data_IF_772500152733
#
_entry.id   IF_772500152733
#
_cell.length_a   1.000
_cell.length_b   1.000
_cell.length_c   1.000
_cell.angle_alpha   90.00
_cell.angle_beta   90.00
_cell.angle_gamma   90.00
#
_symmetry.space_group_name_H-M   'P 1'
#
loop_
_entity.id
_entity.type
_entity.pdbx_description
1 polymer ?
#
# COMPACT_ATOMS: atom_id res chain seq x y z
N UNK A 1 28.41 -25.81 -11.18
CA UNK A 1 27.77 -24.78 -10.80
C UNK A 1 26.20 -25.40 -10.06
N UNK A 2 26.10 -24.49 -9.63
CA UNK A 2 24.25 -24.28 -9.23
C UNK A 2 23.48 -24.00 -10.11
N UNK A 3 22.26 -24.53 -9.84
CA UNK A 3 21.15 -23.66 -10.41
C UNK A 3 20.85 -22.13 -10.07
N UNK A 4 20.09 -21.36 -10.62
CA UNK A 4 19.33 -19.90 -10.28
C UNK A 4 19.67 -19.96 -9.14
N UNK A 5 19.98 -18.91 -8.31
CA UNK A 5 19.69 -18.33 -6.89
C UNK A 5 18.25 -18.15 -6.56
N UNK A 6 18.19 -18.41 -5.68
CA UNK A 6 16.58 -18.07 -5.07
C UNK A 6 16.54 -17.08 -4.87
N UNK A 7 15.38 -15.59 -5.45
CA UNK A 7 15.37 -14.62 -4.93
C UNK A 7 15.00 -14.60 -3.54
N UNK A 8 15.39 -14.16 -2.55
CA UNK A 8 15.22 -13.75 -0.96
C UNK A 8 14.13 -12.80 -0.87
N UNK A 9 13.02 -12.63 -0.15
CA UNK A 9 12.49 -11.46 0.79
C UNK A 9 13.26 -9.99 0.67
N UNK A 10 12.50 -8.84 0.26
CA UNK A 10 13.05 -8.09 0.43
C UNK A 10 13.11 -7.48 1.92
N UNK A 11 14.19 -6.97 2.21
CA UNK A 11 14.45 -6.52 3.52
C UNK A 11 14.28 -4.91 3.43
N UNK A 12 14.53 -4.37 4.69
CA UNK A 12 14.05 -3.09 5.51
C UNK A 12 15.38 -2.06 4.56
N UNK A 13 16.37 -2.75 4.35
CA UNK A 13 17.57 -1.82 3.84
C UNK A 13 17.29 -1.94 1.91
N UNK A 14 16.86 -2.84 1.22
CA UNK A 14 16.15 -2.88 -0.23
C UNK A 14 14.83 -2.20 -1.01
N UNK A 15 14.68 -1.63 0.09
CA UNK A 15 13.12 -0.80 -0.27
C UNK A 15 13.63 0.42 0.51
N UNK A 16 12.56 0.94 -0.93
CA UNK A 16 12.30 3.01 -0.80
C UNK A 16 10.96 2.60 -0.95
N UNK A 17 10.30 3.24 0.02
CA UNK A 17 8.69 3.52 0.53
C UNK A 17 8.59 4.74 -0.05
N UNK A 18 7.21 5.27 -0.57
CA UNK A 18 6.54 6.18 -1.09
C UNK A 18 5.41 6.09 -1.29
N UNK A 19 4.46 7.46 -1.58
CA UNK A 19 3.44 7.27 -1.85
C UNK A 19 3.00 7.33 -3.07
N UNK A 20 2.00 6.69 -3.97
CA UNK A 20 1.87 6.64 -5.06
C UNK A 20 0.56 7.40 -5.44
N UNK A 21 -0.38 7.43 -6.70
CA UNK A 21 -1.17 8.26 -7.53
C UNK A 21 -2.53 8.20 -6.34
N UNK A 22 -2.97 8.87 -6.32
CA UNK A 22 -4.20 8.60 -5.30
C UNK A 22 -5.35 9.12 -6.44
N UNK A 23 -6.67 8.43 -5.91
CA UNK A 23 -7.76 8.97 -7.16
C UNK A 23 -9.07 8.99 -6.45
N UNK A 24 -9.70 9.85 -6.76
CA UNK A 24 -10.80 9.82 -5.96
C UNK A 24 -12.20 9.45 -7.03
N UNK A 25 -13.41 8.85 -7.07
CA UNK A 25 -14.56 8.59 -7.48
C UNK A 25 -15.71 8.40 -6.42
N UNK A 26 -16.27 9.73 -6.13
CA UNK A 26 -17.15 9.69 -5.03
C UNK A 26 -18.15 8.55 -5.27
N UNK A 27 -18.32 7.76 -4.14
CA UNK A 27 -17.98 8.17 -2.74
C UNK A 27 -16.38 7.40 -2.39
N UNK A 28 -15.89 6.31 -3.62
CA UNK A 28 -14.85 5.82 -3.07
C UNK A 28 -13.48 6.86 -3.42
N UNK A 29 -12.64 6.26 -2.32
CA UNK A 29 -11.19 6.99 -2.59
C UNK A 29 -10.07 5.56 -2.76
N UNK A 30 -9.06 6.50 -3.18
CA UNK A 30 -7.76 4.86 -3.29
C UNK A 30 -6.48 5.72 -3.10
N UNK A 31 -5.49 5.49 -2.76
CA UNK A 31 -4.31 6.01 -2.71
C UNK A 31 -3.14 4.73 -2.64
N UNK A 32 -1.88 4.95 -2.78
CA UNK A 32 -1.10 3.45 -2.98
C UNK A 32 0.28 4.10 -2.46
N UNK A 33 0.68 2.57 -1.94
CA UNK A 33 1.96 2.72 -1.36
C UNK A 33 2.90 1.94 -2.07
N UNK A 34 3.66 2.34 -2.72
CA UNK A 34 4.93 2.08 -3.68
C UNK A 34 5.67 1.87 -2.84
N UNK A 35 6.74 0.47 -3.20
CA UNK A 35 7.96 -0.38 -2.69
C UNK A 35 8.83 -0.19 -3.76
N UNK A 36 10.08 -0.01 -3.79
CA UNK A 36 11.23 0.72 -5.21
C UNK A 36 12.23 -0.41 -4.19
N UNK A 37 12.93 -1.25 -5.08
CA UNK A 37 14.18 -2.14 -4.74
C UNK A 37 14.97 -1.25 -5.16
N UNK A 38 15.34 -0.68 -4.25
CA UNK A 38 16.98 0.04 -4.21
C UNK A 38 18.34 -0.63 -3.75
N UNK A 39 17.98 -1.97 -3.39
CA UNK A 39 19.40 -2.86 -3.25
C UNK A 39 19.91 -3.01 -4.62
N UNK A 40 20.53 -4.27 -4.39
CA UNK A 40 21.57 -4.17 -5.59
C UNK A 40 21.67 -5.92 -6.11
N UNK A 41 19.97 -6.24 -5.71
CA UNK A 41 20.40 -7.89 -5.87
C UNK A 41 18.74 -7.67 -6.37
N UNK A 42 18.14 -8.93 -6.88
CA UNK A 42 16.61 -9.20 -6.73
C UNK A 42 15.82 -9.66 -5.60
N UNK A 43 14.78 -9.26 -5.08
CA UNK A 43 14.25 -9.56 -3.75
C UNK A 43 13.13 -9.94 -4.34
N UNK A 44 11.87 -10.21 -3.20
CA UNK A 44 10.72 -10.66 -3.43
C UNK A 44 9.65 -10.04 -2.51
N UNK A 45 8.55 -9.49 -2.94
CA UNK A 45 7.44 -9.28 -1.78
C UNK A 45 6.14 -9.86 -2.19
N UNK A 46 5.34 -10.25 -1.22
CA UNK A 46 4.01 -11.25 -1.36
C UNK A 46 3.40 -10.61 -0.20
N UNK A 47 2.40 -10.50 -0.40
CA UNK A 47 1.05 -10.74 0.58
C UNK A 47 0.87 -8.74 0.90
N UNK A 48 0.24 -8.64 2.15
CA UNK A 48 -0.47 -7.50 2.49
C UNK A 48 1.09 -6.67 3.25
N UNK A 49 1.27 -5.42 3.48
CA UNK A 49 1.79 -4.77 3.89
C UNK A 49 0.99 -4.19 5.20
N UNK A 50 1.44 -3.50 6.72
CA UNK A 50 0.46 -3.21 7.57
C UNK A 50 0.48 -1.36 6.93
N UNK A 51 -0.37 -1.45 7.43
CA UNK A 51 -1.06 0.24 6.98
C UNK A 51 -1.43 0.90 7.87
N UNK A 52 -1.38 1.79 8.08
CA UNK A 52 -2.59 2.63 9.18
C UNK A 52 -2.21 3.98 8.43
N UNK A 53 -3.18 4.85 8.41
CA UNK A 53 -3.50 6.30 8.36
C UNK A 53 -3.63 7.19 9.83
N UNK A 54 -2.22 8.32 9.57
CA UNK A 54 -2.79 8.95 10.87
C UNK A 54 -2.91 10.65 10.56
N UNK A 55 -4.45 10.70 11.45
CA UNK A 55 -4.46 11.89 11.13
C UNK A 55 -4.97 12.64 12.48
N UNK A 56 -4.20 13.58 12.33
CA UNK A 56 -4.21 14.64 13.85
C UNK A 56 -3.78 13.45 15.05
N UNK A 57 -4.72 13.17 16.26
CA UNK A 57 -4.17 12.28 16.72
C UNK A 57 -4.60 10.76 16.79
N UNK A 58 -5.23 10.34 15.78
CA UNK A 58 -6.13 9.83 15.79
C UNK A 58 -5.69 8.40 14.19
N UNK A 59 -5.53 7.09 14.73
CA UNK A 59 -4.83 6.33 14.15
C UNK A 59 -5.96 5.14 13.68
N UNK A 60 -6.34 4.89 12.03
CA UNK A 60 -6.77 3.98 11.76
C UNK A 60 -5.81 3.15 10.92
N UNK A 61 -6.29 1.81 11.39
CA UNK A 61 -6.10 0.51 10.91
C UNK A 61 -6.39 0.25 9.58
N UNK A 62 -5.56 -0.47 8.51
CA UNK A 62 -6.55 -0.84 7.61
C UNK A 62 -7.11 -2.52 7.51
N UNK A 63 -7.92 -2.79 7.40
CA UNK A 63 -8.67 -4.30 7.25
C UNK A 63 -8.10 -5.00 5.69
N UNK A 64 -7.13 -6.00 5.74
CA UNK A 64 -6.64 -6.92 4.99
C UNK A 64 -7.72 -7.19 3.67
N UNK A 65 -7.96 -7.15 2.62
CA UNK A 65 -8.67 -7.39 2.01
C UNK A 65 -8.32 -7.99 0.81
N UNK A 66 -8.50 -9.08 0.05
CA UNK A 66 -7.55 -9.72 -1.49
C UNK A 66 -8.02 -8.96 -2.32
N UNK A 67 -9.28 -8.39 -2.28
CA UNK A 67 -9.85 -7.67 -3.71
C UNK A 67 -10.64 -6.70 -2.87
N UNK A 68 -10.18 -5.25 -3.59
CA UNK A 68 -10.96 -3.99 -3.15
C UNK A 68 -12.01 -3.80 -3.86
N UNK A 69 -13.27 -2.79 -3.22
CA UNK A 69 -13.71 -2.14 -3.53
C UNK A 69 -14.00 -1.58 -4.80
N UNK A 70 -12.80 -1.47 -5.72
CA UNK A 70 -12.18 -0.58 -6.86
C UNK A 70 -12.34 -2.40 -7.77
N UNK A 71 -13.42 -2.25 -9.15
CA UNK A 71 -13.49 -3.63 -9.72
C UNK A 71 -12.37 -2.87 -10.82
N UNK A 72 -11.42 -1.90 -11.00
CA UNK A 72 -10.66 -1.78 -12.19
C UNK A 72 -9.20 -2.49 -11.80
N UNK A 73 -9.11 -3.21 -10.96
CA UNK A 73 -7.89 -3.92 -10.59
C UNK A 73 -8.27 -5.59 -10.72
N UNK A 74 -7.29 -6.44 -11.67
CA UNK A 74 -7.51 -7.50 -11.38
C UNK A 74 -8.14 -8.58 -10.55
N UNK A 75 -8.59 -9.71 -10.65
CA UNK A 75 -9.28 -10.07 -9.09
C UNK A 75 -8.23 -11.55 -9.08
N UNK A 76 -8.14 -11.42 -7.89
CA UNK A 76 -6.91 -12.06 -6.90
C UNK A 76 -7.46 -13.22 -6.81
N UNK A 77 -6.63 -14.59 -6.83
CA UNK A 77 -7.11 -15.42 -6.20
C UNK A 77 -6.14 -16.06 -4.73
N UNK A 78 -5.10 -15.19 -4.84
CA UNK A 78 -4.15 -14.93 -3.52
C UNK A 78 -3.72 -13.90 -3.57
N UNK A 79 -2.57 -13.78 -3.12
CA UNK A 79 -1.46 -12.72 -2.90
C UNK A 79 -0.51 -12.49 -3.68
N UNK A 80 -0.11 -12.01 -4.77
CA UNK A 80 0.73 -12.52 -5.64
C UNK A 80 2.50 -12.66 -5.27
N UNK A 81 3.02 -13.56 -6.19
CA UNK A 81 5.18 -13.59 -5.32
C UNK A 81 5.56 -12.35 -6.59
N UNK A 82 5.60 -11.39 -6.01
CA UNK A 82 6.25 -10.31 -6.80
C UNK A 82 7.50 -10.11 -6.88
N UNK A 83 8.57 -10.39 -7.96
CA UNK A 83 10.01 -10.52 -8.37
C UNK A 83 10.39 -9.00 -8.39
N UNK A 84 11.16 -8.24 -7.83
CA UNK A 84 11.95 -7.07 -8.05
C UNK A 84 13.23 -7.42 -8.06
N UNK A 85 13.79 -6.73 -9.41
CA UNK A 85 15.21 -6.25 -9.95
C UNK A 85 15.05 -4.91 -9.38
N UNK A 86 16.50 -4.81 -9.12
CA UNK A 86 16.82 -3.87 -8.64
C UNK A 86 16.30 -2.33 -9.53
N UNK A 87 15.80 -1.40 -9.02
CA UNK A 87 15.17 -0.25 -9.33
C UNK A 87 13.44 -0.46 -9.64
N UNK A 88 12.95 -1.69 -9.96
CA UNK A 88 11.82 -2.03 -9.99
C UNK A 88 11.12 -1.48 -9.07
N UNK A 89 9.46 -1.49 -9.50
CA UNK A 89 8.77 -1.11 -8.29
C UNK A 89 7.21 -2.40 -7.88
N UNK A 90 6.46 -2.10 -6.89
CA UNK A 90 5.57 -2.75 -6.84
C UNK A 90 4.76 -1.81 -5.82
N UNK A 91 3.37 -1.47 -5.97
CA UNK A 91 2.17 -1.13 -5.30
C UNK A 91 1.27 -1.84 -4.41
N UNK A 92 0.92 -1.31 -3.25
CA UNK A 92 -0.19 -2.12 -2.66
C UNK A 92 -1.62 -0.95 -2.60
N UNK A 93 -2.92 -1.14 -2.77
CA UNK A 93 -4.09 0.03 -3.00
C UNK A 93 -4.20 0.04 -1.29
N UNK A 94 -4.53 1.57 -0.98
CA UNK A 94 -5.42 1.59 0.07
C UNK A 94 -6.71 1.89 -0.56
N UNK A 95 -7.74 1.54 0.21
CA UNK A 95 -9.31 2.19 -0.35
C UNK A 95 -10.08 2.63 0.76
N UNK A 96 -11.02 3.03 0.84
CA UNK A 96 -11.71 3.47 2.08
C UNK A 96 -13.27 4.32 0.83
N UNK A 97 -14.32 4.32 1.68
CA UNK A 97 -15.56 5.05 1.31
C UNK A 97 -15.90 6.20 1.89
N UNK A 98 -16.38 7.13 1.41
CA UNK A 98 -17.09 8.07 2.05
C UNK A 98 -18.64 7.84 1.93
N UNK A 99 -19.35 7.50 3.18
CA UNK A 99 -20.66 7.32 2.99
C UNK A 99 -21.05 7.76 4.00
N UNK A 100 -22.81 7.94 4.13
CA UNK A 100 -23.45 8.47 5.15
C UNK A 100 -23.37 7.55 6.15
N UNK A 101 -23.71 7.20 7.41
CA UNK A 101 -23.75 6.70 8.52
C UNK A 101 -23.01 6.09 9.23
N UNK A 102 -21.46 5.86 8.13
CA UNK A 102 -20.38 5.66 8.72
C UNK A 102 -19.51 6.74 9.46
N UNK A 103 -18.70 5.62 10.38
CA UNK A 103 -17.86 6.59 11.07
C UNK A 103 -16.70 7.05 10.63
N UNK A 104 -16.73 8.36 10.57
CA UNK A 104 -15.35 8.73 10.06
C UNK A 104 -14.67 9.89 10.87
N UNK A 105 -13.19 9.66 11.09
CA UNK A 105 -12.43 10.63 11.57
C UNK A 105 -12.16 11.91 11.21
N UNK A 106 -11.48 12.93 11.67
CA UNK A 106 -11.54 13.96 11.48
C UNK A 106 -10.54 14.05 10.04
N UNK A 107 -11.05 15.51 9.15
CA UNK A 107 -10.07 15.72 8.43
C UNK A 107 -8.63 16.42 8.43
N UNK A 108 -7.90 16.57 7.74
CA UNK A 108 -6.18 16.55 7.92
C UNK A 108 -5.53 16.01 7.21
N UNK A 109 -3.94 16.48 7.16
CA UNK A 109 -3.06 15.55 6.44
C UNK A 109 -2.89 14.42 6.82
N UNK A 110 -3.08 13.57 6.00
CA UNK A 110 -2.82 12.23 6.40
C UNK A 110 -1.43 11.48 6.42
N UNK A 111 -1.06 11.02 7.25
CA UNK A 111 0.22 9.85 7.25
C UNK A 111 0.17 8.62 7.09
N UNK A 112 0.54 8.40 6.03
CA UNK A 112 0.86 6.84 5.93
C UNK A 112 1.83 6.37 6.65
N UNK A 113 1.44 5.18 7.72
CA UNK A 113 2.38 4.33 8.31
C UNK A 113 1.89 3.00 7.77
N UNK A 114 3.28 2.26 7.18
CA UNK A 114 3.40 0.90 6.76
C UNK A 114 4.53 0.41 6.76
N UNK A 115 4.46 -0.89 6.68
CA UNK A 115 5.13 -1.59 6.67
C UNK A 115 5.40 -2.81 5.99
N UNK A 116 6.29 -2.88 4.72
CA UNK A 116 6.42 -4.11 4.20
C UNK A 116 6.39 -5.42 4.07
N UNK A 117 5.37 -6.02 3.05
CA UNK A 117 5.56 -7.66 4.07
C UNK A 117 6.95 -8.09 4.27
N UNK A 118 6.85 -8.74 5.70
CA UNK A 118 7.63 -9.82 5.45
C UNK A 118 9.33 -9.03 5.84
N UNK A 119 8.71 -7.03 6.69
CA UNK A 119 9.88 -6.41 7.03
C UNK A 119 9.29 -5.67 8.44
N UNK A 120 10.10 -5.95 8.84
CA UNK A 120 9.65 -5.14 10.72
C UNK A 120 10.21 -3.57 10.84
N UNK A 121 10.51 -3.14 9.74
CA UNK A 121 10.42 -1.43 9.84
C UNK A 121 8.96 -0.94 9.07
N UNK A 122 8.67 0.25 10.16
CA UNK A 122 7.65 1.05 9.80
C UNK A 122 8.08 2.15 9.13
N UNK A 123 7.31 2.88 8.37
CA UNK A 123 7.96 4.02 7.45
C UNK A 123 6.55 4.97 7.69
N UNK A 124 6.82 6.01 7.97
CA UNK A 124 5.74 7.07 7.88
C UNK A 124 6.10 8.27 6.80
N UNK A 125 4.93 8.36 5.79
CA UNK A 125 4.93 8.84 4.28
C UNK A 125 4.45 9.65 4.56
N UNK A 126 4.13 11.02 3.77
CA UNK A 126 2.81 11.68 3.63
C UNK A 126 1.96 10.69 2.26
N UNK A 127 1.06 11.08 2.81
CA UNK A 127 -0.48 10.84 2.15
C UNK A 127 -0.88 11.09 0.57
N UNK A 128 -0.04 12.23 0.32
CA UNK A 128 -0.42 12.52 -0.91
C UNK A 128 -1.80 14.12 -0.29
N UNK A 129 -2.15 14.44 -1.71
CA UNK A 129 -3.22 15.48 -1.45
C UNK A 129 -4.60 14.87 -1.16
N UNK A 130 -4.69 13.39 -1.41
CA UNK A 130 -5.77 12.90 -1.09
C UNK A 130 -5.67 12.62 0.49
N UNK A 131 -5.14 11.99 0.60
CA UNK A 131 -4.86 11.15 2.10
C UNK A 131 -5.43 11.72 3.02
N UNK A 132 -6.60 11.55 3.70
CA UNK A 132 -6.94 12.42 5.14
C UNK A 132 -8.02 13.78 4.42
N UNK A 133 -7.77 14.33 3.62
CA UNK A 133 -8.75 15.78 3.48
C UNK A 133 -9.76 15.37 3.27
N UNK A 134 -10.25 13.97 3.05
CA UNK A 134 -12.36 14.32 3.26
C UNK A 134 -12.62 13.32 4.31
N UNK A 135 -11.87 13.32 4.85
CA UNK A 135 -11.89 12.29 6.37
C UNK A 135 -11.70 10.70 6.15
N UNK A 136 -10.84 10.01 7.16
CA UNK A 136 -11.02 8.51 6.94
C UNK A 136 -11.92 7.98 7.69
N UNK A 137 -12.81 6.71 6.93
CA UNK A 137 -14.03 6.25 7.44
C UNK A 137 -13.42 4.63 7.98
N UNK A 138 -14.22 4.28 8.57
CA UNK A 138 -14.04 2.73 9.23
C UNK A 138 -14.00 1.79 8.31
N UNK A 139 -14.09 2.31 7.01
CA UNK A 139 -13.97 1.11 5.74
C UNK A 139 -12.55 1.24 4.91
N UNK A 140 -11.81 1.30 5.85
CA UNK A 140 -10.33 1.03 4.90
C UNK A 140 -9.78 -0.02 5.42
N UNK A 141 -9.05 -0.14 3.48
CA UNK A 141 -8.63 -2.00 3.66
C UNK A 141 -7.29 -1.06 3.03
N UNK A 142 -6.88 -2.20 2.71
CA UNK A 142 -5.42 -2.51 2.17
C UNK A 142 -5.20 -3.70 1.03
N UNK A 143 -4.72 -3.68 -0.06
CA UNK A 143 -5.08 -4.71 -0.85
C UNK A 143 -3.64 -5.37 -0.82
N UNK A 144 -3.20 -6.62 -1.29
CA UNK A 144 -1.93 -7.53 -1.59
C UNK A 144 -0.61 -6.31 -2.13
N UNK A 145 0.15 -5.99 -2.13
CA UNK A 145 0.92 -6.28 -3.02
C UNK A 145 1.30 -6.57 -4.71
N UNK A 146 1.18 -6.30 -5.43
CA UNK A 146 1.43 -5.71 -6.93
C UNK A 146 2.16 -5.33 -7.60
N UNK A 147 2.44 -5.62 -8.87
CA UNK A 147 3.64 -5.44 -9.28
C UNK A 147 3.45 -3.90 -10.47
N UNK A 148 4.05 -3.16 -10.54
CA UNK A 148 4.00 -1.88 -11.24
C UNK A 148 3.96 -0.89 -10.04
N UNK A 149 3.34 0.59 -10.85
CA UNK A 149 3.41 1.67 -10.21
C UNK A 149 1.85 2.11 -10.36
N UNK A 150 1.45 1.97 -9.65
CA UNK A 150 -0.52 2.79 -9.17
C UNK A 150 -0.48 4.58 -10.33
N UNK A 151 -1.23 4.41 -10.75
CA UNK A 151 -1.31 5.76 -11.13
C UNK A 151 -0.73 6.30 -12.71
N UNK A 152 0.19 5.46 -12.86
CA UNK A 152 1.39 6.27 -13.79
C UNK A 152 0.84 5.66 -15.03
#
# INVERSE_FOLDING_TARGET
MGGPVAAVPCGNADLQISSGYGTQSQPLQASAVVFTNIGDHTCTLQGYPGVAIAVDKTVVNAARVLNGFRGDLPALGSPPLVTLVPGASAYAVIEWMLSDGQSCYPTGTGIIETTAPNTTRTVAISGGAHVGRQGICSSLEINPVVPGTFGT
#
